data_IF_071342989225
#
_entry.id   IF_071342989225
#
_cell.length_a   1.000
_cell.length_b   1.000
_cell.length_c   1.000
_cell.angle_alpha   90.00
_cell.angle_beta   90.00
_cell.angle_gamma   90.00
#
_symmetry.space_group_name_H-M   'P 1'
#
loop_
_entity.id
_entity.type
_entity.pdbx_description
1 polymer ?
#
# COMPACT_ATOMS: atom_id res chain seq x y z
N UNK A 1 -51.55 24.78 -59.56
CA UNK A 1 -50.94 24.24 -59.58
C UNK A 1 -50.41 24.60 -57.66
N UNK A 2 -50.62 23.86 -56.82
CA UNK A 2 -49.92 23.98 -55.47
C UNK A 2 -48.56 23.49 -55.58
N UNK A 3 -47.83 24.01 -55.71
CA UNK A 3 -46.18 23.75 -55.07
C UNK A 3 -45.94 23.41 -53.58
N UNK A 4 -46.07 21.82 -53.35
CA UNK A 4 -46.01 21.48 -52.10
C UNK A 4 -44.50 21.61 -51.35
N UNK A 5 -43.92 22.40 -51.17
CA UNK A 5 -42.64 22.80 -50.57
C UNK A 5 -42.25 22.17 -49.10
N UNK A 6 -41.71 21.30 -49.27
CA UNK A 6 -41.46 20.55 -47.52
C UNK A 6 -40.25 20.93 -46.84
N UNK A 7 -39.45 22.02 -46.63
CA UNK A 7 -38.53 22.62 -46.11
C UNK A 7 -38.23 21.66 -44.44
N UNK A 8 -39.46 21.35 -43.69
CA UNK A 8 -38.94 20.68 -42.62
C UNK A 8 -38.66 19.44 -42.33
N UNK A 9 -38.46 18.79 -43.17
CA UNK A 9 -38.13 17.24 -43.02
C UNK A 9 -36.36 17.31 -42.60
N UNK A 10 -36.08 18.06 -43.81
CA UNK A 10 -34.51 18.37 -43.72
C UNK A 10 -33.79 19.11 -42.78
N UNK A 11 -34.34 19.92 -42.14
CA UNK A 11 -34.35 21.13 -40.92
C UNK A 11 -33.89 20.39 -39.47
N UNK A 12 -35.19 19.05 -39.51
CA UNK A 12 -35.19 18.70 -38.44
C UNK A 12 -34.66 17.42 -37.81
N UNK A 13 -34.36 16.65 -39.37
CA UNK A 13 -33.10 15.53 -39.20
C UNK A 13 -31.98 16.02 -39.01
N UNK A 14 -30.87 17.06 -39.54
CA UNK A 14 -30.22 17.69 -39.09
C UNK A 14 -29.58 18.36 -37.72
N UNK A 15 -30.65 19.24 -37.28
CA UNK A 15 -31.11 19.14 -35.79
C UNK A 15 -30.95 18.26 -35.04
N UNK A 16 -31.65 17.07 -35.39
CA UNK A 16 -31.77 16.18 -34.31
C UNK A 16 -30.47 15.38 -34.41
N UNK A 17 -29.37 15.53 -35.51
CA UNK A 17 -27.94 14.68 -35.75
C UNK A 17 -26.97 15.82 -34.82
N UNK A 18 -27.22 17.47 -34.77
CA UNK A 18 -26.25 18.36 -34.20
C UNK A 18 -26.86 17.72 -32.59
N UNK A 19 -28.04 17.61 -32.40
CA UNK A 19 -28.26 17.75 -30.50
C UNK A 19 -27.61 16.27 -30.29
N UNK A 20 -27.49 15.37 -30.69
CA UNK A 20 -27.21 14.15 -30.46
C UNK A 20 -25.69 13.86 -30.23
N UNK A 21 -25.07 15.03 -31.14
CA UNK A 21 -23.72 14.76 -31.45
C UNK A 21 -23.03 16.12 -30.21
N UNK A 22 -24.02 17.01 -29.72
CA UNK A 22 -23.62 17.69 -28.55
C UNK A 22 -23.42 16.73 -27.43
N UNK A 23 -25.08 16.20 -27.61
CA UNK A 23 -24.82 15.61 -26.04
C UNK A 23 -23.79 14.82 -25.86
N UNK A 24 -23.19 13.64 -26.74
CA UNK A 24 -22.18 12.36 -27.22
C UNK A 24 -20.50 13.34 -26.83
N UNK A 25 -20.47 14.44 -26.98
CA UNK A 25 -19.75 15.20 -27.05
C UNK A 25 -19.39 15.56 -25.33
N UNK A 26 -20.27 16.41 -25.22
CA UNK A 26 -20.49 16.50 -23.32
C UNK A 26 -20.13 15.34 -22.59
N UNK A 27 -20.61 14.33 -22.94
CA UNK A 27 -20.43 12.95 -22.63
C UNK A 27 -19.35 12.90 -22.21
N UNK A 28 -18.50 12.53 -23.19
CA UNK A 28 -17.12 12.18 -23.96
C UNK A 28 -16.00 13.28 -22.65
N UNK A 29 -16.38 14.55 -23.27
CA UNK A 29 -15.58 15.62 -22.19
C UNK A 29 -15.95 15.46 -20.83
N UNK A 30 -17.06 15.44 -20.21
CA UNK A 30 -17.71 14.92 -18.86
C UNK A 30 -16.39 13.76 -18.58
N UNK A 31 -16.23 12.44 -19.16
CA UNK A 31 -15.57 11.13 -18.90
C UNK A 31 -14.35 11.33 -19.50
N UNK A 32 -13.57 12.53 -19.72
CA UNK A 32 -12.17 12.71 -20.16
C UNK A 32 -11.63 13.00 -19.16
N UNK A 33 -12.33 14.26 -18.82
CA UNK A 33 -12.10 15.22 -17.41
C UNK A 33 -12.21 14.78 -15.97
N UNK A 34 -13.58 13.58 -15.54
CA UNK A 34 -13.46 12.57 -14.91
C UNK A 34 -12.46 11.64 -15.30
N UNK A 35 -11.64 11.66 -15.47
CA UNK A 35 -10.69 10.41 -15.77
C UNK A 35 -9.54 11.22 -15.37
N UNK A 36 -9.26 12.19 -15.92
CA UNK A 36 -8.13 13.17 -15.92
C UNK A 36 -8.11 13.45 -14.12
N UNK A 37 -9.28 14.33 -13.48
CA UNK A 37 -8.92 14.56 -12.24
C UNK A 37 -8.46 13.08 -11.25
N UNK A 38 -8.66 12.02 -11.94
CA UNK A 38 -9.09 10.63 -11.06
C UNK A 38 -7.50 10.16 -11.08
N UNK A 39 -6.84 10.70 -11.61
CA UNK A 39 -5.19 10.36 -12.55
C UNK A 39 -3.98 10.97 -11.38
N UNK A 40 -4.42 12.32 -11.00
CA UNK A 40 -3.18 12.70 -10.27
C UNK A 40 -3.37 11.98 -8.76
N UNK A 41 -2.44 11.15 -8.39
CA UNK A 41 -1.70 10.19 -7.46
C UNK A 41 -1.14 11.63 -6.20
N UNK A 42 -2.28 11.00 -4.95
CA UNK A 42 -1.71 12.16 -3.72
C UNK A 42 -0.60 12.37 -3.92
N UNK A 43 0.49 13.35 -3.26
CA UNK A 43 1.79 13.39 -3.15
C UNK A 43 2.12 12.33 -2.21
N UNK A 44 3.56 11.67 -2.44
CA UNK A 44 4.15 10.70 -1.26
C UNK A 44 4.93 11.78 -0.15
N UNK A 45 4.55 11.96 0.42
CA UNK A 45 5.17 12.29 2.08
C UNK A 45 6.52 11.31 2.40
N UNK A 46 7.38 11.54 1.91
CA UNK A 46 8.82 11.43 1.91
C UNK A 46 9.38 11.05 3.12
N UNK A 47 8.92 12.20 4.15
CA UNK A 47 9.71 12.17 5.94
C UNK A 47 8.73 11.53 6.05
N UNK A 48 7.73 11.26 5.96
CA UNK A 48 6.78 9.85 6.63
C UNK A 48 6.92 8.61 6.28
N UNK A 49 7.87 8.26 5.19
CA UNK A 49 8.64 7.08 4.07
C UNK A 49 9.79 6.67 5.59
N UNK A 50 10.43 7.54 5.51
CA UNK A 50 11.85 7.57 6.11
C UNK A 50 11.44 7.44 7.50
N UNK A 51 10.29 8.05 8.16
CA UNK A 51 10.65 7.53 9.95
C UNK A 51 9.87 6.55 9.99
N UNK A 52 8.81 6.35 9.09
CA UNK A 52 7.95 4.82 9.13
C UNK A 52 9.05 3.94 9.08
N UNK A 53 10.58 3.72 8.27
CA UNK A 53 11.15 2.61 8.27
C UNK A 53 11.91 3.10 9.18
N UNK A 54 12.44 3.92 9.59
CA UNK A 54 13.35 4.14 11.02
C UNK A 54 12.60 3.35 12.15
N UNK A 55 10.93 3.82 12.22
CA UNK A 55 10.34 3.24 13.67
C UNK A 55 10.56 1.71 13.37
N UNK A 56 10.05 1.12 12.40
CA UNK A 56 10.01 -0.38 12.24
C UNK A 56 11.39 -0.69 12.27
N UNK A 57 12.44 0.02 12.08
CA UNK A 57 13.89 -0.56 11.87
C UNK A 57 14.29 -0.41 14.01
N UNK A 58 13.52 0.52 14.36
CA UNK A 58 13.58 0.47 16.09
C UNK A 58 13.10 -0.77 16.95
N UNK A 59 11.75 -0.87 16.19
CA UNK A 59 10.99 -2.50 16.31
C UNK A 59 12.09 -3.37 16.22
N UNK A 60 12.31 -3.44 15.17
CA UNK A 60 13.23 -5.02 15.41
C UNK A 60 14.31 -4.80 15.76
N UNK A 61 15.35 -4.02 16.34
CA UNK A 61 16.00 -4.05 16.97
C UNK A 61 15.97 -4.16 18.29
N UNK A 62 14.70 -3.60 18.85
CA UNK A 62 14.09 -4.24 20.17
C UNK A 62 13.57 -5.19 19.99
N UNK A 63 12.86 -5.73 19.34
CA UNK A 63 12.03 -7.41 19.05
C UNK A 63 12.80 -8.34 19.08
N UNK A 64 14.20 -8.47 18.18
CA UNK A 64 14.72 -9.26 18.04
C UNK A 64 16.38 -9.51 18.56
N UNK A 65 16.51 -8.21 19.44
CA UNK A 65 17.29 -8.20 20.62
C UNK A 65 17.05 -8.27 21.74
N UNK A 66 16.51 -7.77 22.64
CA UNK A 66 16.20 -7.90 24.27
C UNK A 66 14.62 -8.60 24.22
N UNK A 67 13.75 -8.59 23.52
CA UNK A 67 12.85 -8.86 23.80
C UNK A 67 12.29 -10.20 23.51
N UNK A 68 13.23 -10.80 22.38
CA UNK A 68 12.64 -11.93 21.80
C UNK A 68 14.04 -12.79 21.41
N UNK A 69 15.10 -12.41 20.96
CA UNK A 69 16.55 -12.77 20.40
C UNK A 69 16.58 -14.01 21.16
N UNK A 70 16.78 -13.96 22.35
CA UNK A 70 17.54 -15.11 22.99
C UNK A 70 16.49 -16.15 23.04
N UNK A 71 15.45 -16.14 23.01
CA UNK A 71 13.64 -16.70 22.94
C UNK A 71 14.39 -17.42 22.05
N UNK A 72 14.43 -17.08 20.56
CA UNK A 72 14.60 -17.48 19.03
C UNK A 72 16.23 -17.96 19.02
N UNK A 73 16.99 -17.64 19.38
CA UNK A 73 18.50 -18.34 19.25
C UNK A 73 18.48 -19.28 19.68
N UNK A 74 17.80 -19.59 21.12
CA UNK A 74 17.80 -21.38 21.50
C UNK A 74 17.53 -22.31 20.54
N UNK A 75 16.50 -22.00 19.83
CA UNK A 75 15.41 -22.68 18.78
C UNK A 75 15.76 -22.91 16.96
N UNK A 76 16.21 -21.49 17.27
CA UNK A 76 17.00 -22.08 15.80
C UNK A 76 18.22 -21.93 15.38
N UNK A 77 19.31 -21.90 16.74
CA UNK A 77 20.80 -22.00 16.62
C UNK A 77 21.24 -22.71 17.28
N UNK A 78 21.27 -23.18 17.45
CA UNK A 78 22.43 -24.47 17.84
C UNK A 78 23.77 -24.36 17.21
N UNK A 79 24.14 -23.19 17.64
CA UNK A 79 25.97 -22.81 17.52
C UNK A 79 27.12 -22.66 16.91
N UNK A 80 26.42 -22.61 15.40
CA UNK A 80 27.40 -22.40 14.03
C UNK A 80 27.07 -21.28 13.43
N UNK A 81 25.79 -20.71 12.95
CA UNK A 81 25.05 -19.97 12.01
C UNK A 81 25.56 -18.22 12.82
N UNK A 82 25.50 -18.15 13.77
CA UNK A 82 25.69 -16.78 13.85
C UNK A 82 27.37 -16.77 14.12
N UNK A 83 27.92 -17.42 14.24
CA UNK A 83 29.52 -16.89 14.49
C UNK A 83 30.39 -16.14 13.33
N UNK A 84 29.37 -16.19 12.11
CA UNK A 84 29.92 -15.84 10.66
C UNK A 84 29.70 -14.51 10.07
N UNK A 85 28.08 -13.84 10.94
CA UNK A 85 27.03 -13.05 10.56
C UNK A 85 27.61 -11.93 10.75
N UNK A 86 28.36 -10.89 9.50
CA UNK A 86 28.55 -9.49 10.05
C UNK A 86 27.30 -8.98 10.21
N UNK A 87 27.26 -8.37 11.67
CA UNK A 87 26.22 -7.78 11.74
C UNK A 87 25.59 -6.42 11.08
N UNK A 88 26.21 -5.57 10.76
CA UNK A 88 26.38 -4.58 10.16
C UNK A 88 25.55 -4.78 8.81
N UNK A 89 25.86 -5.82 7.87
CA UNK A 89 25.56 -6.11 6.84
C UNK A 89 24.03 -6.71 7.18
N UNK A 90 23.87 -7.26 7.92
CA UNK A 90 22.17 -7.96 8.40
C UNK A 90 21.59 -6.37 8.27
N UNK A 91 22.14 -5.60 9.21
CA UNK A 91 21.34 -3.95 9.39
C UNK A 91 21.09 -3.96 8.58
N UNK A 92 21.95 -3.42 7.12
CA UNK A 92 21.83 -2.80 6.01
C UNK A 92 21.07 -3.02 5.18
N UNK A 93 21.10 -4.23 5.10
CA UNK A 93 20.06 -5.24 4.05
C UNK A 93 18.73 -5.14 4.88
N UNK A 94 18.14 -5.75 6.12
CA UNK A 94 17.02 -5.25 7.03
C UNK A 94 16.49 -3.53 6.63
N UNK A 95 17.19 -2.96 6.89
CA UNK A 95 17.11 -1.49 6.84
C UNK A 95 16.58 -1.01 5.65
N UNK A 96 17.24 -1.13 4.63
CA UNK A 96 17.17 -1.53 2.79
C UNK A 96 15.87 -2.35 2.59
N UNK A 97 15.58 -3.05 3.00
CA UNK A 97 13.99 -3.83 2.86
C UNK A 97 12.65 -2.92 3.26
N UNK A 98 12.89 -2.25 4.80
CA UNK A 98 12.10 -1.98 5.29
C UNK A 98 11.46 -0.41 4.98
N UNK A 99 13.02 -0.09 4.33
CA UNK A 99 12.64 1.36 3.47
C UNK A 99 11.80 0.96 2.03
N UNK A 100 11.86 -0.27 1.55
CA UNK A 100 11.58 -0.28 0.57
C UNK A 100 10.14 -0.65 0.94
N UNK A 101 9.68 -1.57 1.76
CA UNK A 101 8.72 -1.59 2.33
C UNK A 101 7.76 -0.48 2.61
N UNK A 102 8.39 0.30 3.14
CA UNK A 102 7.69 1.82 3.70
C UNK A 102 7.31 2.51 2.68
N UNK A 103 8.28 2.93 1.53
CA UNK A 103 7.96 3.35 -0.19
C UNK A 103 6.31 3.26 -0.67
N UNK A 104 6.74 1.60 -0.83
CA UNK A 104 5.74 1.22 -1.44
C UNK A 104 4.22 1.34 -0.64
N UNK A 105 4.39 1.36 0.77
CA UNK A 105 3.46 1.08 1.39
C UNK A 105 2.76 3.16 1.22
N UNK A 106 3.57 3.72 1.37
CA UNK A 106 3.38 5.10 1.21
C UNK A 106 2.74 5.44 -0.33
N UNK A 107 3.00 4.59 -0.86
CA UNK A 107 3.05 4.31 -2.55
C UNK A 107 1.37 4.38 -2.61
N UNK A 108 0.50 3.17 -1.89
CA UNK A 108 -0.35 3.03 -1.30
C UNK A 108 -1.67 3.55 -0.91
N UNK A 109 -0.63 4.66 0.23
CA UNK A 109 -1.35 5.76 0.84
C UNK A 109 -1.97 6.89 -0.31
N UNK A 110 -0.95 7.12 -1.50
CA UNK A 110 -1.10 8.30 -1.80
C UNK A 110 -2.12 7.88 -3.26
N UNK A 111 -1.96 6.09 -3.62
CA UNK A 111 -3.36 6.09 -4.49
C UNK A 111 -4.71 5.89 -4.39
N UNK A 112 -4.64 5.83 -2.97
CA UNK A 112 -5.90 6.34 -2.23
C UNK A 112 -6.60 7.89 -2.08
N UNK A 113 -5.96 8.63 -2.06
CA UNK A 113 -5.55 10.25 -2.01
C UNK A 113 -5.89 11.01 -0.47
N UNK A 114 -5.51 11.83 -0.29
CA UNK A 114 -5.52 12.60 1.11
C UNK A 114 -6.75 12.78 1.69
N UNK A 115 -7.90 13.09 0.68
CA UNK A 115 -9.22 13.70 0.87
C UNK A 115 -9.80 12.09 1.33
N UNK A 116 -9.78 11.56 1.22
CA UNK A 116 -10.00 9.94 1.61
C UNK A 116 -9.81 9.27 2.72
N UNK A 117 -8.50 9.01 3.02
CA UNK A 117 -7.48 8.97 3.98
C UNK A 117 -7.83 9.83 5.12
N UNK A 118 -8.12 11.19 5.07
CA UNK A 118 -8.79 12.16 6.16
C UNK A 118 -9.78 11.64 6.32
N UNK A 119 -11.12 11.26 5.21
CA UNK A 119 -12.10 11.62 5.88
C UNK A 119 -12.26 9.58 7.05
N UNK A 120 -11.55 9.00 6.34
CA UNK A 120 -11.44 7.69 6.99
C UNK A 120 -10.24 7.21 7.51
N UNK A 121 -9.50 7.65 8.83
CA UNK A 121 -8.39 7.30 8.98
C UNK A 121 -7.92 5.82 9.89
N UNK A 122 -9.03 5.51 9.94
CA UNK A 122 -8.82 3.58 9.90
C UNK A 122 -8.50 3.23 8.97
N UNK A 123 -8.17 3.52 8.14
CA UNK A 123 -7.65 3.32 6.34
C UNK A 123 -6.15 2.63 6.51
N UNK A 124 -5.45 3.66 7.03
CA UNK A 124 -3.86 3.43 7.82
C UNK A 124 -3.79 2.14 8.21
N UNK A 125 -4.65 1.72 9.08
CA UNK A 125 -4.57 0.56 9.81
C UNK A 125 -5.30 -0.81 9.43
N UNK A 126 -6.21 -0.21 8.46
CA UNK A 126 -6.73 -1.38 8.24
C UNK A 126 -5.93 -1.99 7.16
N UNK A 127 -5.14 -0.94 5.99
CA UNK A 127 -4.01 -1.48 4.99
C UNK A 127 -3.07 -2.35 5.54
N UNK A 128 -2.17 -1.52 6.43
CA UNK A 128 -1.52 -2.28 6.97
C UNK A 128 -1.10 -3.26 7.92
N UNK A 129 -1.84 -3.30 8.62
CA UNK A 129 -2.49 -4.29 9.36
C UNK A 129 -2.83 -5.67 8.38
N UNK A 130 -4.18 -5.12 6.89
CA UNK A 130 -4.62 -6.11 6.95
C UNK A 130 -3.39 -6.45 5.41
N UNK A 131 -2.62 -6.09 5.39
CA UNK A 131 -1.07 -6.51 4.72
C UNK A 131 -0.09 -7.98 5.46
N UNK A 132 -0.04 -7.41 6.60
CA UNK A 132 0.55 -7.99 7.74
C UNK A 132 -0.56 -9.54 7.30
N UNK A 133 -1.68 -9.35 8.51
CA UNK A 133 -2.23 -10.73 8.80
C UNK A 133 -2.68 -11.40 7.69
N UNK A 134 -3.02 -10.38 5.59
CA UNK A 134 -3.46 -11.59 5.38
C UNK A 134 -2.31 -11.85 4.10
N UNK A 135 -1.18 -11.01 4.09
CA UNK A 135 -0.33 -11.91 2.63
C UNK A 135 0.79 -12.32 3.91
N UNK A 136 1.81 -11.02 4.54
CA UNK A 136 2.90 -11.70 5.31
C UNK A 136 3.36 -12.72 6.03
N UNK A 137 1.85 -12.90 7.10
CA UNK A 137 1.91 -13.60 8.10
C UNK A 137 1.60 -15.52 7.69
N UNK A 138 0.84 -15.59 6.69
CA UNK A 138 1.00 -16.41 6.09
C UNK A 138 1.63 -17.25 4.82
N UNK A 139 2.63 -16.06 4.34
CA UNK A 139 3.46 -16.41 3.64
C UNK A 139 4.42 -17.34 4.60
N UNK A 140 4.84 -16.44 5.61
CA UNK A 140 6.18 -16.60 6.82
C UNK A 140 5.40 -17.85 7.35
N UNK A 141 4.18 -18.41 8.22
CA UNK A 141 3.70 -19.81 8.09
C UNK A 141 4.25 -20.77 7.43
N UNK A 142 3.20 -20.64 5.98
CA UNK A 142 3.78 -21.66 4.70
C UNK A 142 5.32 -21.62 4.91
N UNK A 143 6.52 -20.56 4.44
CA UNK A 143 7.71 -21.08 4.66
C UNK A 143 8.31 -21.89 5.90
N UNK A 144 7.85 -21.10 6.87
CA UNK A 144 8.64 -21.59 8.24
C UNK A 144 8.42 -23.07 8.18
N UNK A 145 6.77 -23.84 7.99
CA UNK A 145 6.38 -25.28 7.92
C UNK A 145 7.10 -25.79 7.01
N UNK A 146 7.46 -25.64 6.43
CA UNK A 146 8.26 -26.30 5.13
C UNK A 146 9.81 -26.33 5.77
N UNK A 147 10.46 -25.24 6.52
CA UNK A 147 11.78 -25.53 6.93
C UNK A 147 11.97 -26.01 8.80
N UNK A 148 10.43 -26.96 8.43
CA UNK A 148 10.07 -27.58 10.22
C UNK A 148 11.02 -26.67 11.00
N UNK A 149 10.93 -25.09 11.00
CA UNK A 149 10.68 -24.05 12.27
C UNK A 149 9.59 -24.25 13.07
N UNK A 150 10.20 -24.09 14.65
CA UNK A 150 8.89 -24.33 15.43
C UNK A 150 8.01 -23.05 15.49
N UNK A 151 6.65 -23.95 15.36
CA UNK A 151 5.69 -22.58 15.64
C UNK A 151 5.78 -21.34 16.45
N UNK A 152 6.17 -21.40 17.66
CA UNK A 152 6.57 -20.60 18.67
C UNK A 152 7.57 -19.48 17.89
N UNK A 153 8.67 -19.57 17.29
CA UNK A 153 9.62 -18.74 16.21
C UNK A 153 8.61 -18.21 15.15
N UNK A 154 8.12 -19.29 14.36
CA UNK A 154 6.72 -18.92 13.92
C UNK A 154 6.12 -17.19 14.17
N UNK A 155 5.49 -17.82 15.20
CA UNK A 155 4.40 -16.71 16.06
C UNK A 155 5.31 -15.44 16.35
N UNK A 156 6.76 -15.48 16.80
CA UNK A 156 7.86 -14.22 16.95
C UNK A 156 7.59 -13.69 16.13
N UNK A 157 7.80 -13.38 14.71
CA UNK A 157 8.68 -13.64 13.62
C UNK A 157 7.15 -12.70 13.20
N UNK A 158 6.39 -13.44 12.44
CA UNK A 158 4.49 -12.88 12.57
C UNK A 158 4.00 -11.78 13.64
N UNK A 159 4.46 -11.76 14.77
CA UNK A 159 4.53 -10.47 15.31
C UNK A 159 5.01 -9.39 15.38
N UNK A 160 6.14 -9.33 15.11
CA UNK A 160 7.08 -8.40 14.57
C UNK A 160 6.55 -7.66 13.21
N UNK A 161 5.83 -8.62 12.25
CA UNK A 161 5.43 -7.87 10.78
C UNK A 161 4.01 -7.50 11.32
N UNK A 162 3.55 -8.08 11.73
CA UNK A 162 2.13 -7.11 12.77
C UNK A 162 2.55 -5.91 13.27
N UNK A 163 3.17 -5.84 14.27
CA UNK A 163 3.33 -5.09 14.89
C UNK A 163 4.47 -3.71 13.90
N UNK A 164 5.17 -4.18 13.45
CA UNK A 164 5.96 -3.19 12.20
C UNK A 164 4.97 -2.57 11.63
N UNK A 165 4.38 -2.92 10.64
CA UNK A 165 3.11 -3.04 9.58
C UNK A 165 2.14 -1.77 10.06
N UNK A 166 1.87 -1.79 11.19
CA UNK A 166 1.02 -1.23 11.98
C UNK A 166 1.46 0.04 12.74
N UNK A 167 3.04 -0.24 13.22
CA UNK A 167 3.81 1.25 13.71
C UNK A 167 3.95 2.21 12.09
N UNK A 168 4.12 1.72 11.27
CA UNK A 168 4.47 2.25 10.07
C UNK A 168 3.09 3.24 9.48
N UNK A 169 1.96 2.25 9.46
CA UNK A 169 1.02 2.96 9.12
C UNK A 169 -0.11 4.21 10.58
N UNK A 170 0.77 4.04 11.40
CA UNK A 170 0.28 4.38 12.66
C UNK A 170 1.21 5.97 12.18
N UNK A 171 2.50 6.12 11.55
CA UNK A 171 3.20 7.01 11.09
C UNK A 171 3.48 7.52 10.06
N UNK A 172 2.48 6.97 9.33
CA UNK A 172 1.75 7.85 7.74
C UNK A 172 0.76 8.25 8.27
N UNK A 173 -0.07 7.94 9.26
CA UNK A 173 -1.58 8.63 10.00
C UNK A 173 -0.90 10.06 10.32
N UNK A 174 -0.08 10.04 11.31
CA UNK A 174 0.45 11.20 12.11
C UNK A 174 0.84 12.21 11.16
N UNK A 175 1.56 11.72 10.30
CA UNK A 175 2.10 12.45 9.26
C UNK A 175 1.56 12.94 8.12
N UNK A 176 -0.01 12.68 8.51
CA UNK A 176 -1.18 13.08 7.12
C UNK A 176 -1.55 13.93 6.56
#
# INVERSE_FOLDING_TARGET
MPTFFWPGIAVEGVEAIARRALHLWRALRYRVRKRRRRNVLGPVNWIAVVVAALAAGLLAFAWFGPLFGPAKARKVAPGKIMARSRPERVAAITGGLLLLTSVMMGHMFARIGADALATRPWLYFMMSGGLALAFVIPALWISFSHIRVPTRVALIDAGYWLAAYLAMGGVFWLLA
#
